data_IF_439571751863
#
_entry.id   IF_439571751863
#
_cell.length_a   1.000
_cell.length_b   1.000
_cell.length_c   1.000
_cell.angle_alpha   90.00
_cell.angle_beta   90.00
_cell.angle_gamma   90.00
#
_symmetry.space_group_name_H-M   'P 1'
#
loop_
_entity.id
_entity.type
_entity.pdbx_description
1 polymer ?
#
# COMPACT_ATOMS: atom_id res chain seq x y z
N UNK A 1 -30.91 8.29 22.63
CA UNK A 1 -30.22 7.26 24.02
C UNK A 1 -29.67 6.15 22.83
N UNK A 2 -28.50 5.71 22.76
CA UNK A 2 -27.50 4.73 22.48
C UNK A 2 -28.10 3.89 23.00
N UNK A 3 -28.48 2.31 22.27
CA UNK A 3 -28.92 1.19 22.98
C UNK A 3 -28.12 0.44 23.03
N UNK A 4 -27.46 -0.20 24.50
CA UNK A 4 -26.46 -0.99 24.47
C UNK A 4 -27.45 -2.25 24.55
N UNK A 5 -26.16 -3.42 24.49
CA UNK A 5 -26.83 -4.96 24.50
C UNK A 5 -25.47 -5.35 25.55
N UNK A 6 -25.62 -5.83 26.89
CA UNK A 6 -24.67 -6.72 27.78
C UNK A 6 -24.22 -7.89 26.82
N UNK A 7 -23.04 -8.35 26.20
CA UNK A 7 -22.54 -9.43 26.15
C UNK A 7 -22.14 -9.97 27.45
N UNK A 8 -22.33 -11.59 27.85
CA UNK A 8 -21.72 -12.29 29.18
C UNK A 8 -20.09 -12.45 28.56
N UNK A 9 -19.80 -12.27 29.81
CA UNK A 9 -18.01 -12.53 29.79
C UNK A 9 -17.75 -13.85 28.96
N UNK A 10 -17.19 -14.54 28.61
CA UNK A 10 -16.46 -15.12 27.83
C UNK A 10 -15.25 -15.25 27.40
N UNK A 11 -14.87 -16.94 28.07
CA UNK A 11 -13.22 -17.18 27.74
C UNK A 11 -13.15 -17.46 26.39
N UNK A 12 -12.17 -16.65 25.43
CA UNK A 12 -11.22 -16.77 24.18
C UNK A 12 -10.22 -18.01 23.93
N UNK A 13 -10.76 -18.43 23.26
CA UNK A 13 -9.14 -19.49 23.33
C UNK A 13 -7.78 -18.89 22.72
N UNK A 14 -6.70 -19.51 23.34
CA UNK A 14 -5.63 -18.95 22.21
C UNK A 14 -5.04 -19.84 21.71
N UNK A 15 -5.67 -19.68 20.48
CA UNK A 15 -4.85 -20.62 19.03
C UNK A 15 -3.66 -20.53 18.64
N UNK A 16 -2.89 -19.33 19.16
CA UNK A 16 -1.40 -19.42 18.18
C UNK A 16 -0.44 -18.39 19.51
N UNK A 17 0.50 -18.99 19.41
CA UNK A 17 1.79 -18.08 19.97
C UNK A 17 3.03 -17.94 19.13
N UNK A 18 3.27 -16.79 19.08
CA UNK A 18 4.24 -16.37 17.76
C UNK A 18 5.29 -15.17 18.12
N UNK A 19 6.06 -15.25 18.04
CA UNK A 19 7.58 -13.75 18.37
C UNK A 19 6.94 -12.38 17.73
N UNK A 20 6.39 -12.68 16.47
CA UNK A 20 6.01 -11.28 15.64
C UNK A 20 4.48 -11.65 15.04
N UNK A 21 3.73 -10.65 15.13
CA UNK A 21 2.29 -10.36 14.46
C UNK A 21 2.12 -9.46 14.31
N UNK A 22 1.70 -9.76 12.54
CA UNK A 22 1.48 -8.91 11.69
C UNK A 22 -0.18 -8.51 10.81
N UNK A 23 -0.39 -7.15 11.41
CA UNK A 23 -2.14 -7.48 10.81
C UNK A 23 -2.25 -6.91 9.74
N UNK A 24 -2.80 -7.47 8.82
CA UNK A 24 -3.25 -7.29 7.47
C UNK A 24 -2.14 -7.45 5.99
N UNK A 25 -2.50 -8.29 5.30
CA UNK A 25 -1.55 -9.41 4.23
C UNK A 25 -1.26 -8.37 2.82
N UNK A 26 -1.45 -6.68 3.08
CA UNK A 26 -1.05 -6.35 2.22
C UNK A 26 0.77 -6.05 1.79
N UNK A 27 0.80 -5.58 0.58
CA UNK A 27 2.19 -5.56 0.44
C UNK A 27 3.32 -4.50 1.57
N UNK A 28 2.70 -4.10 2.41
CA UNK A 28 3.65 -3.66 3.36
C UNK A 28 3.62 -4.67 4.85
N UNK A 29 2.51 -5.65 4.70
CA UNK A 29 2.43 -6.97 6.08
C UNK A 29 3.58 -8.26 5.20
N UNK A 30 3.19 -8.20 4.00
CA UNK A 30 3.87 -9.15 3.22
C UNK A 30 5.59 -9.29 3.67
N UNK A 31 5.57 -7.63 3.20
CA UNK A 31 7.23 -7.11 3.49
C UNK A 31 7.87 -7.47 4.92
N UNK A 32 6.90 -6.74 6.02
CA UNK A 32 7.42 -7.18 7.25
C UNK A 32 7.03 -8.15 7.48
N UNK A 33 6.24 -9.51 7.63
CA UNK A 33 6.23 -11.04 7.67
C UNK A 33 7.41 -11.19 7.09
N UNK A 34 7.89 -11.02 5.80
CA UNK A 34 9.08 -11.60 5.13
C UNK A 34 10.30 -11.17 5.88
N UNK A 35 10.24 -9.86 5.94
CA UNK A 35 11.89 -9.44 6.73
C UNK A 35 11.76 -10.00 8.02
N UNK A 36 10.87 -10.09 9.20
CA UNK A 36 11.23 -10.70 10.16
C UNK A 36 11.27 -11.77 10.05
N UNK A 37 11.25 -13.13 9.36
CA UNK A 37 10.65 -14.29 9.35
C UNK A 37 12.76 -14.39 8.79
N UNK A 38 13.03 -13.85 8.19
CA UNK A 38 14.12 -14.14 7.52
C UNK A 38 15.08 -13.24 8.48
N UNK A 39 15.17 -12.67 9.53
CA UNK A 39 15.56 -12.36 10.76
C UNK A 39 15.66 -14.40 12.12
N UNK A 40 14.96 -15.07 11.28
CA UNK A 40 14.85 -16.39 12.30
C UNK A 40 13.72 -15.95 13.42
N UNK A 41 12.92 -15.51 13.39
CA UNK A 41 11.83 -14.94 14.28
C UNK A 41 10.90 -15.86 13.97
N UNK A 42 9.70 -16.43 14.76
CA UNK A 42 8.39 -16.90 14.63
C UNK A 42 7.11 -16.22 13.83
N UNK A 43 7.14 -15.91 12.44
CA UNK A 43 6.21 -14.98 12.48
C UNK A 43 4.70 -15.10 11.69
N UNK A 44 3.34 -14.86 12.11
CA UNK A 44 2.06 -15.23 12.26
C UNK A 44 1.68 -13.77 11.27
N UNK A 45 0.99 -14.04 10.12
CA UNK A 45 0.53 -12.97 9.32
C UNK A 45 -1.28 -13.48 9.51
N UNK A 46 -2.22 -12.36 9.70
CA UNK A 46 -3.49 -12.34 9.41
C UNK A 46 -4.04 -11.51 8.33
N UNK A 47 -4.13 -12.08 7.61
CA UNK A 47 -5.36 -11.37 6.58
C UNK A 47 -7.08 -11.49 6.47
N UNK A 48 -7.48 -10.29 6.57
CA UNK A 48 -9.08 -10.70 6.48
C UNK A 48 -9.74 -11.18 4.95
N UNK A 49 -9.02 -11.00 3.92
CA UNK A 49 -9.60 -11.53 3.03
C UNK A 49 -8.93 -12.91 2.59
N UNK A 50 -9.26 -13.72 1.27
CA UNK A 50 -8.74 -14.98 0.90
C UNK A 50 -7.73 -14.60 -0.13
N UNK A 51 -7.01 -13.79 -0.21
CA UNK A 51 -6.21 -13.06 -0.85
C UNK A 51 -5.04 -12.42 -0.24
N UNK A 52 -3.59 -12.33 -0.92
CA UNK A 52 -2.35 -11.36 -0.27
C UNK A 52 -2.58 -10.06 -1.11
N UNK A 53 -1.60 -9.28 -0.72
CA UNK A 53 -1.33 -7.87 -1.39
C UNK A 53 -2.10 -6.83 -1.11
N UNK A 54 -2.98 -6.89 -0.90
CA UNK A 54 -4.32 -6.48 -0.32
C UNK A 54 -4.65 -4.65 -1.70
N UNK A 55 -4.51 -3.83 -2.08
CA UNK A 55 -5.14 -3.26 -2.64
C UNK A 55 -3.95 -2.99 -3.97
N UNK A 56 -3.31 -3.70 -3.86
CA UNK A 56 -2.32 -4.22 -5.12
C UNK A 56 -2.98 -5.06 -6.08
N UNK A 57 -3.69 -5.51 -5.20
CA UNK A 57 -4.55 -7.32 -6.01
C UNK A 57 -5.76 -6.77 -5.54
N UNK A 58 -6.44 -7.04 -4.29
CA UNK A 58 -7.77 -7.13 -4.15
C UNK A 58 -8.55 -5.88 -4.70
N UNK A 59 -7.93 -4.98 -4.34
CA UNK A 59 -8.14 -3.31 -5.11
C UNK A 59 -8.05 -2.73 -6.54
N UNK A 60 -7.25 -3.85 -7.46
CA UNK A 60 -7.30 -3.74 -8.51
C UNK A 60 -5.93 -2.23 -8.85
N UNK A 61 -4.92 -1.99 -8.01
CA UNK A 61 -3.84 -1.08 -7.96
C UNK A 61 -2.86 -1.70 -8.46
N UNK A 62 -3.10 -2.38 -9.63
CA UNK A 62 -1.82 -3.37 -10.37
C UNK A 62 -0.72 -2.11 -11.22
N UNK A 63 -0.48 -1.52 -10.54
CA UNK A 63 0.84 -0.75 -11.09
C UNK A 63 1.92 -0.29 -10.12
N UNK A 64 2.68 -1.18 -10.40
CA UNK A 64 4.25 -0.94 -9.38
C UNK A 64 4.74 0.18 -9.65
N UNK A 65 4.83 1.40 -9.10
CA UNK A 65 4.99 2.87 -9.12
C UNK A 65 6.59 2.94 -9.03
N UNK A 66 7.25 3.76 -10.06
CA UNK A 66 8.83 3.57 -10.29
C UNK A 66 9.87 3.65 -8.93
N UNK A 67 10.74 2.72 -8.61
CA UNK A 67 11.45 2.78 -7.70
C UNK A 67 12.82 3.34 -8.09
N UNK A 68 12.61 4.29 -9.22
CA UNK A 68 14.38 5.05 -9.81
C UNK A 68 13.83 6.56 -9.57
N UNK A 69 14.53 7.55 -9.14
CA UNK A 69 13.94 9.09 -9.55
C UNK A 69 14.04 9.30 -10.46
N UNK A 70 14.19 8.64 -11.74
CA UNK A 70 13.62 9.55 -12.96
C UNK A 70 15.10 9.92 -13.79
N UNK A 71 15.86 9.91 -12.88
CA UNK A 71 17.04 10.34 -13.81
C UNK A 71 18.14 9.11 -13.53
N UNK A 72 17.85 8.04 -13.90
CA UNK A 72 18.58 6.42 -13.72
C UNK A 72 19.05 6.39 -12.25
N UNK A 73 18.87 6.86 -11.04
CA UNK A 73 18.98 6.12 -9.91
C UNK A 73 18.25 5.30 -9.53
N UNK A 74 18.46 4.30 -9.33
CA UNK A 74 17.73 3.47 -8.40
C UNK A 74 17.24 3.91 -7.01
N UNK A 75 16.40 4.03 -6.52
CA UNK A 75 16.34 5.12 -5.03
C UNK A 75 15.77 3.84 -4.09
N UNK A 76 14.67 2.25 -4.19
CA UNK A 76 14.08 1.86 -3.56
C UNK A 76 14.56 0.64 -3.87
N UNK A 77 15.61 -0.14 -3.69
CA UNK A 77 15.88 -1.18 -3.08
C UNK A 77 15.47 -2.36 -1.80
N UNK A 78 15.70 -3.61 -1.98
CA UNK A 78 15.29 -4.66 -0.87
C UNK A 78 14.34 -5.34 -1.42
N UNK A 79 13.63 -5.54 0.06
CA UNK A 79 12.00 -6.13 -0.50
C UNK A 79 11.26 -5.31 -1.60
N UNK A 80 11.41 -4.01 -1.44
CA UNK A 80 10.69 -3.01 -2.56
C UNK A 80 11.02 -3.24 -4.05
N UNK A 81 12.29 -4.09 -4.16
CA UNK A 81 12.54 -4.49 -5.86
C UNK A 81 12.70 -5.71 -5.65
N UNK A 82 12.33 -6.86 -4.92
CA UNK A 82 12.49 -7.89 -4.98
C UNK A 82 10.45 -8.27 -5.01
N UNK A 83 9.93 -7.35 -4.46
CA UNK A 83 8.23 -7.61 -4.47
C UNK A 83 7.69 -7.31 -5.69
N UNK A 84 8.19 -6.47 -6.55
CA UNK A 84 8.83 -5.89 -7.95
C UNK A 84 8.13 -6.88 -8.78
N UNK A 85 9.51 -8.05 -8.51
CA UNK A 85 10.10 -9.23 -9.78
C UNK A 85 9.00 -10.00 -8.80
N UNK A 86 8.71 -10.31 -8.02
CA UNK A 86 7.74 -11.68 -7.61
C UNK A 86 6.05 -11.20 -8.13
N UNK A 87 5.78 -9.85 -8.26
CA UNK A 87 4.72 -9.88 -8.88
C UNK A 87 4.31 -9.94 -10.38
N UNK A 88 5.24 -9.85 -11.23
CA UNK A 88 5.48 -10.04 -12.93
C UNK A 88 6.46 -11.40 -12.88
N UNK A 89 6.47 -12.41 -11.81
CA UNK A 89 7.48 -13.98 -11.87
C UNK A 89 6.59 -14.98 -12.87
N UNK A 90 5.21 -14.90 -13.06
CA UNK A 90 4.52 -15.84 -13.78
C UNK A 90 3.53 -15.07 -14.94
N UNK A 91 3.83 -13.78 -15.72
CA UNK A 91 2.84 -13.06 -16.13
C UNK A 91 3.44 -12.02 -17.25
N UNK A 92 3.23 -11.62 -18.17
CA UNK A 92 3.40 -10.48 -18.86
C UNK A 92 3.49 -9.31 -18.08
N UNK A 93 4.71 -8.81 -18.08
CA UNK A 93 5.03 -7.36 -17.70
C UNK A 93 5.62 -6.25 -18.75
N UNK A 94 5.75 -5.39 -18.22
CA UNK A 94 6.14 -4.34 -18.76
C UNK A 94 7.56 -3.22 -18.48
N UNK A 95 8.24 -4.35 -17.83
CA UNK A 95 9.54 -3.70 -17.21
C UNK A 95 10.40 -3.16 -18.43
N UNK A 96 10.98 -2.36 -18.28
CA UNK A 96 12.02 -1.75 -19.10
C UNK A 96 13.23 -3.02 -19.28
N UNK A 97 13.67 -3.23 -20.17
CA UNK A 97 15.39 -3.89 -20.18
C UNK A 97 15.99 -3.68 -19.45
N UNK A 98 16.62 -2.55 -19.37
CA UNK A 98 17.58 -1.95 -19.13
C UNK A 98 17.76 -1.91 -16.95
N UNK A 99 16.30 -2.34 -16.06
CA UNK A 99 16.41 -2.80 -15.20
C UNK A 99 16.08 -4.43 -15.07
N UNK A 100 16.17 -4.79 -15.55
CA UNK A 100 15.90 -6.73 -15.64
C UNK A 100 16.72 -7.12 -14.99
N UNK A 101 18.02 -6.76 -15.22
CA UNK A 101 19.29 -6.90 -13.84
C UNK A 101 19.14 -6.61 -12.75
N UNK A 102 18.30 -6.07 -12.14
CA UNK A 102 18.30 -5.28 -11.34
C UNK A 102 19.92 -4.41 -11.18
N UNK A 103 19.97 -3.08 -11.85
CA UNK A 103 21.12 -1.98 -11.67
C UNK A 103 20.78 -1.67 -10.69
N UNK A 104 21.66 -0.39 -10.00
CA UNK A 104 21.76 0.12 -9.55
C UNK A 104 21.27 1.78 -10.14
N UNK A 105 21.85 2.04 -11.01
CA UNK A 105 22.00 2.76 -12.06
C UNK A 105 21.62 2.49 -13.52
N UNK A 106 20.84 3.20 -14.21
CA UNK A 106 20.83 3.29 -15.39
C UNK A 106 20.96 4.33 -16.19
N UNK A 107 20.72 4.67 -17.97
CA UNK A 107 20.77 6.26 -18.35
C UNK A 107 19.87 6.97 -18.08
N UNK A 108 20.26 7.89 -17.81
CA UNK A 108 19.21 8.88 -17.30
C UNK A 108 18.07 9.25 -17.87
N UNK A 109 18.19 9.07 -19.28
CA UNK A 109 16.86 8.94 -20.44
C UNK A 109 16.27 7.59 -20.17
N UNK A 110 16.02 6.59 -19.63
CA UNK A 110 15.78 5.44 -19.64
C UNK A 110 14.66 5.31 -18.58
N UNK A 111 13.27 4.79 -19.61
CA UNK A 111 12.13 4.64 -18.87
C UNK A 111 12.62 4.10 -17.28
N UNK A 112 11.05 4.31 -16.46
CA UNK A 112 11.13 4.12 -15.29
C UNK A 112 11.24 3.08 -14.94
N UNK A 113 11.85 2.93 -13.79
CA UNK A 113 11.69 1.28 -13.03
C UNK A 113 10.99 1.08 -12.41
N UNK A 114 9.65 0.90 -13.06
CA UNK A 114 8.38 0.22 -13.20
C UNK A 114 7.39 -0.65 -13.93
N UNK A 115 6.28 -1.21 -13.52
CA UNK A 115 5.87 -2.05 -14.22
C UNK A 115 4.49 -1.78 -14.29
N UNK A 116 3.53 -2.55 -14.82
CA UNK A 116 2.30 -3.28 -14.36
C UNK A 116 2.02 -4.53 -14.62
N UNK A 117 1.29 -5.28 -13.57
CA UNK A 117 1.11 -6.84 -13.45
C UNK A 117 0.10 -7.42 -13.39
N UNK A 118 -0.24 -8.52 -13.85
CA UNK A 118 -1.30 -9.39 -13.66
C UNK A 118 -1.88 -9.58 -12.27
N UNK A 119 -2.80 -9.56 -11.91
CA UNK A 119 -3.32 -9.75 -10.58
C UNK A 119 -3.42 -10.53 -10.20
N UNK A 120 -4.08 -11.95 -11.22
CA UNK A 120 -4.37 -13.40 -10.84
C UNK A 120 -3.05 -13.72 -10.57
N UNK A 121 -1.96 -13.59 -11.16
CA UNK A 121 -0.07 -14.18 -11.39
C UNK A 121 0.48 -13.38 -9.43
N UNK A 122 0.14 -12.31 -9.84
CA UNK A 122 0.83 -11.42 -8.62
C UNK A 122 0.13 -12.22 -7.32
N UNK A 123 -1.02 -12.59 -6.67
CA UNK A 123 -1.65 -13.24 -5.84
C UNK A 123 -1.12 -14.93 -5.70
N UNK A 124 -0.61 -15.42 -6.87
CA UNK A 124 -0.19 -16.74 -6.49
C UNK A 124 1.54 -16.76 -6.13
N UNK A 125 2.22 -15.58 -7.30
CA UNK A 125 3.54 -15.46 -6.61
C UNK A 125 3.96 -14.98 -5.10
N UNK A 126 3.10 -14.41 -4.59
CA UNK A 126 2.65 -13.83 -3.26
C UNK A 126 2.89 -14.72 -2.25
N UNK A 127 1.34 -15.78 -2.54
CA UNK A 127 0.97 -17.42 -2.01
C UNK A 127 2.62 -18.08 -2.02
N UNK A 128 3.31 -18.33 -2.87
CA UNK A 128 4.33 -19.00 -3.21
C UNK A 128 5.14 -18.19 -2.12
N UNK A 129 5.64 -17.37 -2.72
CA UNK A 129 6.60 -16.07 -1.71
C UNK A 129 6.31 -16.16 -0.56
N UNK A 130 5.32 -15.60 0.37
CA UNK A 130 5.07 -16.16 1.46
C UNK A 130 5.54 -17.55 2.18
N UNK A 131 5.09 -18.27 1.75
CA UNK A 131 5.62 -19.77 2.06
C UNK A 131 6.82 -20.22 1.79
N UNK A 132 7.68 -19.63 1.27
CA UNK A 132 8.96 -19.71 0.79
C UNK A 132 9.59 -19.58 1.63
N UNK A 133 9.44 -18.47 2.36
CA UNK A 133 9.93 -17.38 3.72
C UNK A 133 9.78 -17.86 5.13
N UNK A 134 8.90 -18.92 4.96
CA UNK A 134 8.19 -19.63 6.44
C UNK A 134 7.33 -18.74 7.05
N UNK A 135 6.62 -17.67 6.44
CA UNK A 135 5.68 -16.71 6.56
C UNK A 135 4.08 -18.18 7.29
N UNK A 136 3.95 -17.94 8.31
CA UNK A 136 2.87 -18.26 8.56
C UNK A 136 1.19 -17.54 8.29
N UNK A 137 0.78 -17.87 7.75
CA UNK A 137 -0.60 -17.14 6.46
C UNK A 137 -1.62 -17.12 7.05
N UNK A 138 -2.95 -16.79 7.70
CA UNK A 138 -4.11 -17.07 8.20
C UNK A 138 -5.04 -16.45 7.62
N UNK A 139 -5.60 -16.84 6.82
CA UNK A 139 -6.97 -15.45 5.63
C UNK A 139 -7.99 -15.97 6.29
N UNK A 140 -9.07 -15.26 5.86
CA UNK A 140 -10.30 -15.16 6.25
C UNK A 140 -10.64 -15.21 7.92
N UNK A 141 -9.92 -13.82 8.46
CA UNK A 141 -9.59 -13.81 9.80
C UNK A 141 -9.17 -12.21 10.22
N UNK A 142 -10.72 -11.53 10.88
CA UNK A 142 -10.28 -10.36 11.19
C UNK A 142 -9.95 -9.91 12.55
N UNK A 143 -9.03 -8.90 12.59
CA UNK A 143 -8.88 -8.18 13.91
C UNK A 143 -9.99 -7.66 14.32
N UNK A 144 -10.22 -7.93 15.70
CA UNK A 144 -11.20 -7.55 16.33
C UNK A 144 -10.75 -6.57 17.57
N UNK A 145 -10.31 -6.59 18.02
CA UNK A 145 -9.39 -6.00 19.08
C UNK A 145 -8.27 -6.42 19.98
N UNK A 146 -7.30 -5.23 20.46
CA UNK A 146 -6.45 -5.62 21.04
C UNK A 146 -6.52 -6.46 22.70
N UNK A 147 -5.83 -6.83 23.15
CA UNK A 147 -5.13 -7.50 24.53
C UNK A 147 -4.43 -6.59 25.03
N UNK A 148 -4.85 -5.74 25.60
CA UNK A 148 -3.51 -4.98 26.55
C UNK A 148 -3.44 -4.59 28.22
N UNK A 149 -1.86 -4.64 28.26
CA UNK A 149 -1.63 -5.04 29.33
C UNK A 149 -0.87 -3.63 29.63
N UNK A 150 -1.58 -2.34 30.22
CA UNK A 150 -0.74 -1.36 30.80
C UNK A 150 -0.41 -0.54 28.56
N UNK A 151 0.73 -0.18 28.51
CA UNK A 151 1.10 0.63 27.08
C UNK A 151 1.28 -0.79 25.84
N UNK A 152 1.45 -2.23 26.11
CA UNK A 152 1.47 -3.39 25.74
C UNK A 152 0.59 -3.82 25.37
N UNK A 153 0.66 -4.87 23.69
CA UNK A 153 -0.28 -4.64 23.15
C UNK A 153 0.49 -6.84 23.44
N UNK A 154 -0.46 -7.58 23.84
CA UNK A 154 -0.27 -8.77 24.59
C UNK A 154 -0.79 -9.65 23.55
N UNK A 155 -1.77 -10.06 22.74
CA UNK A 155 -2.47 -10.16 21.78
C UNK A 155 -3.78 -9.70 21.27
N UNK A 156 -4.37 -10.10 20.50
CA UNK A 156 -5.46 -9.53 19.50
C UNK A 156 -6.47 -10.35 19.85
N UNK A 157 -7.34 -10.17 19.57
CA UNK A 157 -9.06 -10.98 19.18
C UNK A 157 -9.25 -10.79 17.68
N UNK A 158 -9.56 -12.37 17.09
CA UNK A 158 -9.50 -12.14 15.97
C UNK A 158 -11.13 -12.95 15.29
N UNK A 159 -12.11 -12.83 14.80
CA UNK A 159 -12.98 -13.02 14.31
C UNK A 159 -12.82 -14.29 13.39
N UNK A 160 -12.92 -15.10 13.03
CA UNK A 160 -13.24 -16.09 11.88
C UNK A 160 -14.15 -17.51 11.61
N UNK A 161 -14.37 -18.12 10.92
CA UNK A 161 -14.78 -19.39 10.54
C UNK A 161 -15.10 -20.23 11.72
N UNK A 162 -14.04 -20.47 12.69
CA UNK A 162 -13.89 -21.15 13.98
C UNK A 162 -14.19 -20.11 15.19
N UNK A 163 -14.92 -18.99 15.30
CA UNK A 163 -15.47 -17.76 15.78
C UNK A 163 -14.01 -16.94 16.53
N UNK A 164 -14.64 -16.32 17.55
CA UNK A 164 -13.80 -15.96 18.02
C UNK A 164 -12.64 -16.24 19.08
N UNK A 165 -11.25 -15.83 19.05
CA UNK A 165 -9.78 -16.61 18.73
C UNK A 165 -9.10 -15.52 19.41
N UNK A 166 -7.92 -16.13 19.88
CA UNK A 166 -7.09 -14.91 20.79
C UNK A 166 -5.68 -15.39 20.01
N UNK A 167 -4.38 -14.58 19.50
CA UNK A 167 -2.89 -15.05 19.31
C UNK A 167 -2.42 -13.74 19.75
N UNK A 168 -1.77 -14.80 20.44
CA UNK A 168 -0.74 -13.77 21.42
C UNK A 168 0.70 -13.56 20.65
N UNK A 169 1.70 -12.80 21.17
CA UNK A 169 2.93 -12.36 19.98
C UNK A 169 3.49 -11.58 21.28
N UNK A 170 5.04 -11.38 21.03
CA UNK A 170 5.73 -10.21 21.42
C UNK A 170 5.73 -8.62 21.11
N UNK A 171 5.84 -8.81 19.96
CA UNK A 171 5.93 -7.59 18.74
C UNK A 171 4.60 -7.63 17.91
N UNK A 172 4.05 -6.54 17.47
CA UNK A 172 3.10 -6.66 16.57
C UNK A 172 3.44 -5.36 15.36
N UNK A 173 3.08 -5.34 14.31
CA UNK A 173 3.34 -5.09 13.19
C UNK A 173 1.55 -4.32 12.60
N UNK A 174 1.33 -3.26 12.83
CA UNK A 174 0.13 -2.67 12.20
C UNK A 174 0.74 -2.98 10.47
N UNK A 175 -0.41 -3.51 9.63
CA UNK A 175 -0.14 -3.21 8.26
C UNK A 175 -1.63 -3.33 7.60
N UNK A 176 -2.69 -2.88 8.94
CA UNK A 176 -4.18 -3.37 8.48
C UNK A 176 -4.30 -1.82 6.99
N UNK A 177 -3.58 -1.11 7.00
CA UNK A 177 -3.83 -0.09 6.29
C UNK A 177 -4.87 0.81 6.48
N UNK A 178 -4.98 1.04 7.54
CA UNK A 178 -6.70 2.03 8.10
C UNK A 178 -5.82 2.08 9.95
N UNK A 179 -4.68 1.92 10.19
CA UNK A 179 -4.15 2.04 11.65
C UNK A 179 -5.28 1.49 12.85
N UNK A 180 -5.44 0.06 12.31
CA UNK A 180 -6.87 -0.56 13.02
C UNK A 180 -5.98 -0.97 14.36
N UNK A 181 -5.09 -1.59 14.48
CA UNK A 181 -4.23 -2.06 15.82
C UNK A 181 -3.83 -0.65 16.59
N UNK A 182 -3.06 0.26 16.17
CA UNK A 182 -2.37 1.15 16.73
C UNK A 182 -3.93 2.00 17.13
N UNK A 183 -4.72 2.49 16.24
CA UNK A 183 -5.94 3.11 16.76
C UNK A 183 -6.93 2.56 18.25
N UNK A 184 -7.09 0.94 18.01
CA UNK A 184 -7.88 0.50 18.79
C UNK A 184 -7.26 0.29 20.84
N UNK A 185 -5.24 0.60 19.79
CA UNK A 185 -4.45 0.22 20.98
C UNK A 185 -4.73 1.77 21.95
N UNK A 186 -5.34 2.58 21.28
CA UNK A 186 -4.83 3.94 22.03
C UNK A 186 -3.76 4.90 21.79
N UNK A 187 -2.96 4.62 20.75
CA UNK A 187 -2.70 5.36 20.18
C UNK A 187 -2.92 7.00 19.18
N UNK A 188 -2.45 7.83 19.35
CA UNK A 188 -2.83 8.97 18.20
C UNK A 188 -2.94 9.03 16.72
N UNK A 189 -4.12 9.28 15.99
CA UNK A 189 -3.85 8.92 14.62
C UNK A 189 -4.75 10.09 14.28
N UNK A 190 -4.48 10.49 12.98
CA UNK A 190 -5.21 11.27 11.95
C UNK A 190 -5.92 10.43 10.75
N UNK A 191 -7.34 11.44 10.68
CA UNK A 191 -7.88 10.35 9.61
C UNK A 191 -8.40 11.80 8.55
N UNK A 192 -8.16 11.23 7.39
CA UNK A 192 -8.77 11.83 6.23
C UNK A 192 -9.82 11.38 5.16
N UNK A 193 -10.71 12.06 4.51
CA UNK A 193 -11.28 11.54 3.64
C UNK A 193 -10.35 10.94 2.37
N UNK A 194 -10.88 10.28 1.48
CA UNK A 194 -10.62 9.70 0.20
C UNK A 194 -11.72 9.90 -0.85
N UNK A 195 -10.55 10.46 -1.87
CA UNK A 195 -11.56 10.42 -3.26
C UNK A 195 -12.40 9.41 -3.51
N UNK A 196 -13.46 8.91 -4.43
CA UNK A 196 -13.94 8.26 -5.27
C UNK A 196 -13.31 7.66 -6.15
N UNK A 197 -12.50 6.82 -6.26
CA UNK A 197 -12.09 5.96 -7.54
C UNK A 197 -13.04 4.08 -8.17
N UNK A 198 -12.94 3.69 -9.33
CA UNK A 198 -12.55 2.68 -9.54
C UNK A 198 -12.65 1.94 -10.77
N UNK A 199 -11.36 1.04 -10.14
CA UNK A 199 -10.59 0.67 -10.90
C UNK A 199 -10.83 -0.99 -11.36
N UNK A 200 -10.52 -1.03 -13.14
CA UNK A 200 -11.66 -2.19 -14.04
C UNK A 200 -10.73 -2.78 -14.75
N UNK A 201 -10.19 -4.08 -15.49
CA UNK A 201 -9.97 -4.50 -16.67
C UNK A 201 -10.89 -4.67 -17.55
N UNK A 202 -10.99 -4.28 -18.97
CA UNK A 202 -11.88 -4.53 -19.93
C UNK A 202 -11.57 -5.71 -20.78
N UNK A 203 -12.24 -5.68 -21.71
CA UNK A 203 -11.79 -6.65 -23.29
C UNK A 203 -12.86 -5.40 -24.12
N UNK A 204 -12.63 -5.13 -25.21
CA UNK A 204 -12.60 -4.38 -26.43
C UNK A 204 -11.82 -4.71 -27.34
N UNK A 205 -12.97 -5.23 -28.21
CA UNK A 205 -12.08 -6.08 -29.27
C UNK A 205 -11.38 -5.11 -30.38
N UNK A 206 -11.32 -3.19 -30.53
CA UNK A 206 -10.33 -2.89 -31.02
C UNK A 206 -9.09 -2.79 -30.07
N UNK A 207 -9.48 -2.38 -29.08
CA UNK A 207 -8.00 -2.61 -28.05
C UNK A 207 -7.42 -3.62 -28.13
N UNK A 208 -7.96 -5.43 -28.21
CA UNK A 208 -7.73 -6.37 -28.09
C UNK A 208 -6.65 -6.64 -29.02
N UNK A 209 -7.73 -6.14 -30.73
CA UNK A 209 -7.05 -6.42 -31.89
C UNK A 209 -5.35 -5.44 -32.01
N UNK A 210 -5.48 -3.99 -31.76
CA UNK A 210 -3.94 -3.46 -31.47
C UNK A 210 -3.05 -4.15 -30.68
N UNK A 211 -3.31 -4.30 -29.67
CA UNK A 211 -2.45 -5.36 -28.41
C UNK A 211 -1.80 -6.92 -29.12
N UNK A 212 -2.82 -7.42 -30.08
CA UNK A 212 -2.31 -8.65 -30.35
C UNK A 212 -1.52 -8.28 -31.62
N UNK A 213 -1.66 -6.96 -32.44
CA UNK A 213 -0.68 -6.82 -33.37
C UNK A 213 0.64 -6.12 -33.15
N UNK A 214 0.29 -5.64 -31.98
CA UNK A 214 2.01 -5.42 -31.23
C UNK A 214 2.32 -6.34 -30.40
N UNK A 215 2.02 -7.56 -30.31
CA UNK A 215 2.36 -8.63 -29.41
C UNK A 215 2.28 -8.47 -27.57
N UNK A 216 1.39 -7.29 -27.26
CA UNK A 216 1.41 -6.46 -25.71
C UNK A 216 0.18 -7.09 -25.56
N UNK A 217 0.26 -7.89 -24.33
CA UNK A 217 -0.65 -8.25 -23.88
C UNK A 217 -1.43 -7.37 -22.41
N UNK A 218 -0.39 -6.85 -21.84
CA UNK A 218 -1.23 -5.83 -21.20
C UNK A 218 -1.92 -4.45 -21.84
N UNK A 219 -1.34 -4.39 -23.06
CA UNK A 219 -2.09 -3.33 -23.95
C UNK A 219 -3.74 -4.16 -24.63
N UNK A 220 -3.51 -5.59 -24.54
CA UNK A 220 -4.76 -6.23 -25.39
C UNK A 220 -5.82 -6.13 -24.25
N UNK A 221 -5.31 -5.98 -23.23
CA UNK A 221 -6.39 -6.33 -21.57
C UNK A 221 -6.02 -4.97 -20.50
N UNK A 222 -6.03 -3.30 -20.87
CA UNK A 222 -5.72 -2.72 -20.28
C UNK A 222 -6.73 -2.59 -18.59
N UNK A 223 -5.86 -1.71 -17.52
CA UNK A 223 -6.86 -1.61 -16.99
C UNK A 223 -7.66 0.21 -17.08
N UNK A 224 -8.95 -0.02 -16.66
CA UNK A 224 -9.21 1.67 -16.79
C UNK A 224 -9.74 2.00 -15.43
N UNK A 225 -9.94 3.26 -15.29
CA UNK A 225 -10.06 4.12 -14.04
C UNK A 225 -11.20 4.69 -14.16
N UNK A 226 -11.78 4.81 -13.75
CA UNK A 226 -13.75 5.84 -13.53
C UNK A 226 -13.52 6.83 -11.85
N UNK A 227 -13.87 7.88 -11.71
CA UNK A 227 -13.37 8.85 -10.67
C UNK A 227 -12.43 9.99 -11.13
N UNK A 228 -12.44 10.57 -9.81
CA UNK A 228 -11.27 11.63 -8.98
C UNK A 228 -10.13 11.19 -9.33
N UNK A 229 -9.32 12.27 -10.61
CA UNK A 229 -7.88 12.11 -10.46
C UNK A 229 -7.43 12.64 -9.64
N UNK A 230 -6.55 11.77 -8.55
CA UNK A 230 -5.58 12.37 -7.65
C UNK A 230 -4.72 12.90 -8.27
N UNK A 231 -5.10 14.58 -7.69
CA UNK A 231 -3.97 15.70 -7.91
C UNK A 231 -3.33 15.18 -6.96
N UNK A 232 -1.72 15.47 -6.41
CA UNK A 232 -1.10 14.75 -5.77
C UNK A 232 -1.00 15.37 -4.23
N UNK A 233 -2.30 16.05 -3.86
CA UNK A 233 -2.41 16.83 -2.93
C UNK A 233 -4.06 16.71 -2.04
N UNK A 234 -3.90 16.33 -0.63
CA UNK A 234 -4.94 16.53 -0.30
C UNK A 234 -5.59 18.18 -0.10
N UNK A 235 -6.72 18.49 -0.24
CA UNK A 235 -7.14 19.81 -0.19
C UNK A 235 -7.94 20.41 -1.41
N UNK A 236 -7.82 20.34 -2.90
CA UNK A 236 -8.43 21.20 -3.75
C UNK A 236 -9.72 19.97 -4.36
N UNK A 237 -10.23 18.97 -3.77
CA UNK A 237 -11.01 18.08 -4.57
C UNK A 237 -13.19 18.55 -4.32
N UNK A 238 -13.53 18.61 -5.20
CA UNK A 238 -14.80 18.79 -5.15
C UNK A 238 -15.44 17.81 -3.78
N UNK A 239 -15.89 18.39 -2.41
CA UNK A 239 -16.03 17.59 -1.59
C UNK A 239 -17.13 16.58 -1.43
N UNK A 240 -18.09 16.22 -3.08
CA UNK A 240 -19.10 15.64 -3.21
C UNK A 240 -18.55 14.23 -3.52
N UNK A 241 -17.78 14.05 -3.72
CA UNK A 241 -16.83 12.63 -3.80
C UNK A 241 -15.44 12.09 -3.09
N UNK A 242 -15.76 12.55 -1.73
CA UNK A 242 -14.78 12.04 -0.81
C UNK A 242 -15.57 11.12 0.50
N UNK A 243 -14.76 10.11 0.85
CA UNK A 243 -15.74 9.47 1.80
C UNK A 243 -15.03 8.93 2.67
N UNK A 244 -15.68 8.66 3.87
CA UNK A 244 -14.83 8.60 5.48
C UNK A 244 -14.48 6.87 5.52
N UNK A 245 -13.06 6.56 5.09
CA UNK A 245 -12.74 4.92 5.00
C UNK A 245 -12.86 4.47 6.08
N UNK A 246 -12.71 4.95 7.19
CA UNK A 246 -12.28 4.35 9.37
C UNK A 246 -14.05 4.44 9.52
N UNK A 247 -15.08 4.24 9.12
CA UNK A 247 -16.55 3.98 9.60
C UNK A 247 -16.96 2.91 8.34
N UNK A 248 -18.44 2.40 9.03
CA UNK A 248 -19.06 1.87 7.94
C UNK A 248 -19.90 2.54 7.30
N UNK A 249 -20.21 3.44 7.75
CA UNK A 249 -21.28 4.50 6.95
C UNK A 249 -20.15 4.73 5.67
N UNK A 250 -19.61 5.64 5.47
CA UNK A 250 -18.30 5.62 4.70
C UNK A 250 -17.80 4.58 3.82
N UNK A 251 -17.97 3.75 4.41
CA UNK A 251 -17.23 2.36 3.48
C UNK A 251 -18.66 2.16 2.54
N UNK A 252 -19.71 1.65 3.02
CA UNK A 252 -20.82 2.01 2.16
C UNK A 252 -20.67 2.81 1.33
N UNK A 253 -21.31 3.84 1.68
CA UNK A 253 -20.89 5.36 0.85
C UNK A 253 -19.94 4.92 -0.43
N UNK A 254 -18.55 4.83 -0.17
CA UNK A 254 -17.55 4.33 -1.05
C UNK A 254 -17.69 3.64 -2.09
N UNK A 255 -18.54 2.55 -1.52
CA UNK A 255 -19.02 1.24 -2.42
C UNK A 255 -20.06 1.44 -3.67
N UNK A 256 -21.15 2.33 -2.87
CA UNK A 256 -22.09 2.59 -3.59
C UNK A 256 -21.58 3.66 -4.62
N UNK A 257 -21.46 5.16 -4.62
CA UNK A 257 -20.62 5.82 -5.07
C UNK A 257 -19.62 4.85 -6.47
N UNK A 258 -18.88 4.33 -6.30
CA UNK A 258 -17.21 3.49 -6.91
C UNK A 258 -18.46 3.23 -7.85
N UNK A 259 -19.35 1.79 -7.19
CA UNK A 259 -20.31 1.08 -8.07
C UNK A 259 -20.92 2.04 -8.92
N UNK A 260 -21.67 2.55 -8.83
CA UNK A 260 -22.50 3.90 -9.40
C UNK A 260 -21.74 4.66 -10.46
N UNK A 261 -20.45 5.09 -10.65
CA UNK A 261 -19.43 5.31 -11.39
C UNK A 261 -19.15 4.26 -12.84
N UNK A 262 -19.42 3.01 -12.04
CA UNK A 262 -18.43 1.85 -13.24
C UNK A 262 -20.12 0.93 -14.13
N UNK A 263 -21.24 1.29 -12.97
CA UNK A 263 -22.45 0.82 -13.37
C UNK A 263 -22.94 1.83 -14.71
N UNK A 264 -22.64 3.09 -14.44
CA UNK A 264 -23.46 4.13 -15.59
C UNK A 264 -22.28 4.08 -16.51
N UNK A 265 -20.62 3.95 -16.72
CA UNK A 265 -19.92 3.63 -17.57
C UNK A 265 -20.54 2.22 -18.10
N UNK A 266 -20.76 1.35 -17.84
CA UNK A 266 -21.54 0.55 -18.26
C UNK A 266 -22.56 0.45 -19.64
N UNK A 267 -23.46 1.17 -18.93
CA UNK A 267 -24.86 1.62 -19.62
C UNK A 267 -24.56 2.47 -20.56
N UNK A 268 -23.87 3.30 -20.51
CA UNK A 268 -23.56 4.57 -21.40
C UNK A 268 -21.86 3.67 -22.81
N UNK A 269 -21.86 2.80 -21.96
CA UNK A 269 -20.85 1.91 -23.05
C UNK A 269 -21.33 0.59 -23.77
N UNK A 270 -22.33 0.29 -23.58
CA UNK A 270 -23.64 -0.94 -24.14
C UNK A 270 -23.22 -1.27 -25.34
N UNK A 271 -22.63 -2.20 -25.69
CA UNK A 271 -22.26 -3.11 -27.07
C UNK A 271 -21.49 -4.44 -26.99
N UNK A 272 -21.64 -4.76 -28.27
CA UNK A 272 -21.52 -6.71 -27.96
C UNK A 272 -19.78 -6.87 -27.88
N UNK A 273 -19.02 -5.84 -28.55
CA UNK A 273 -17.73 -5.80 -28.76
C UNK A 273 -16.83 -5.16 -27.20
N UNK A 274 -17.27 -4.79 -26.16
CA UNK A 274 -16.97 -4.28 -24.96
C UNK A 274 -17.50 -5.28 -24.09
N UNK A 275 -16.63 -5.57 -22.79
CA UNK A 275 -16.79 -6.15 -21.37
C UNK A 275 -16.29 -5.93 -20.12
N UNK A 276 -16.84 -5.09 -18.98
CA UNK A 276 -16.02 -5.10 -18.27
C UNK A 276 -15.71 -6.76 -17.22
N UNK A 277 -14.64 -7.18 -17.16
CA UNK A 277 -13.74 -8.18 -16.96
C UNK A 277 -13.62 -8.74 -15.68
N UNK A 278 -13.58 -7.45 -14.44
CA UNK A 278 -12.81 -7.24 -13.23
C UNK A 278 -13.77 -6.22 -12.40
N UNK A 279 -13.90 -6.60 -11.41
CA UNK A 279 -14.61 -5.98 -10.09
C UNK A 279 -13.25 -5.89 -8.95
N UNK A 280 -12.78 -4.65 -8.01
CA UNK A 280 -12.13 -4.68 -7.57
C UNK A 280 -12.99 -5.27 -6.03
N UNK A 281 -12.67 -6.34 -5.19
CA UNK A 281 -13.21 -7.03 -4.08
C UNK A 281 -13.11 -6.10 -2.77
N UNK A 282 -11.97 -5.08 -2.88
CA UNK A 282 -11.91 -3.99 -2.17
C UNK A 282 -11.44 -2.92 -2.18
N UNK A 283 -12.70 -1.76 -1.33
CA UNK A 283 -12.33 -0.53 -1.57
C UNK A 283 -11.15 -0.01 -1.32
N UNK A 284 -10.79 1.24 -2.62
CA UNK A 284 -10.03 1.87 -3.02
C UNK A 284 -9.28 3.31 -2.30
N UNK A 285 -9.75 3.20 -1.11
CA UNK A 285 -9.42 3.36 -0.32
C UNK A 285 -7.79 4.29 -0.48
N UNK A 286 -7.41 5.14 -0.56
CA UNK A 286 -6.04 6.12 -0.70
C UNK A 286 -5.58 6.50 0.88
N UNK A 287 -5.79 6.93 1.43
CA UNK A 287 -6.20 7.98 2.54
C UNK A 287 -7.33 7.38 3.67
N UNK A 288 -6.83 7.12 4.81
CA UNK A 288 -8.09 6.94 5.40
C UNK A 288 -7.96 7.26 7.04
N UNK A 289 -7.32 6.88 7.72
CA UNK A 289 -6.29 6.94 9.18
C UNK A 289 -4.93 6.51 9.25
N UNK A 290 -3.94 7.91 9.89
CA UNK A 290 -2.82 7.13 9.80
C UNK A 290 -1.93 7.43 11.78
N UNK A 291 -0.91 6.68 11.90
CA UNK A 291 -0.39 7.08 13.22
C UNK A 291 0.31 8.55 12.79
N UNK A 292 -0.09 9.25 14.69
CA UNK A 292 0.85 10.32 14.75
C UNK A 292 2.31 9.59 15.11
N UNK A 293 3.45 9.65 14.77
CA UNK A 293 4.43 8.68 15.15
C UNK A 293 5.35 9.65 15.96
N UNK A 294 6.27 9.37 16.83
CA UNK A 294 7.14 9.92 17.73
C UNK A 294 8.07 11.21 16.71
N UNK A 295 7.57 10.76 15.19
CA UNK A 295 8.28 12.17 14.13
C UNK A 295 7.58 11.50 13.21
N UNK A 296 7.76 12.05 11.96
CA UNK A 296 7.07 12.19 10.57
C UNK A 296 7.48 12.68 9.60
N UNK A 297 7.33 12.14 7.95
CA UNK A 297 8.04 12.71 7.01
C UNK A 297 7.40 14.08 6.48
N UNK A 298 8.64 15.04 6.59
CA UNK A 298 8.02 16.31 6.00
C UNK A 298 8.28 16.47 4.46
N UNK A 299 7.08 16.66 3.78
CA UNK A 299 7.34 16.56 2.36
C UNK A 299 7.85 17.81 2.14
N UNK A 300 8.40 19.04 2.62
CA UNK A 300 9.02 20.77 2.36
C UNK A 300 10.25 20.30 2.10
N UNK A 301 11.18 19.74 3.03
CA UNK A 301 12.40 19.56 3.48
C UNK A 301 13.24 18.38 2.88
N UNK A 302 14.28 18.39 2.42
CA UNK A 302 15.29 17.66 1.43
C UNK A 302 16.35 17.51 3.08
N UNK A 303 16.18 17.09 3.98
CA UNK A 303 17.12 16.86 5.10
C UNK A 303 17.71 15.74 5.06
N UNK A 304 18.85 15.10 5.53
CA UNK A 304 19.88 14.38 6.36
C UNK A 304 18.86 13.82 7.32
N UNK A 305 18.54 12.40 7.53
CA UNK A 305 17.25 11.66 8.99
C UNK A 305 18.56 10.49 9.35
N UNK A 306 19.63 10.68 10.36
CA UNK A 306 20.25 9.87 10.98
C UNK A 306 20.02 8.59 11.29
N UNK A 307 18.33 8.78 11.72
CA UNK A 307 17.38 7.37 11.94
C UNK A 307 16.83 6.73 11.02
N UNK A 308 17.45 7.02 9.29
CA UNK A 308 16.62 6.59 8.06
C UNK A 308 16.32 5.07 7.77
N UNK A 309 15.31 4.64 7.97
CA UNK A 309 14.99 3.67 7.04
C UNK A 309 15.28 3.06 5.99
N UNK A 310 15.16 4.27 4.83
CA UNK A 310 15.28 4.50 3.35
C UNK A 310 14.86 5.49 2.87
N UNK A 311 15.26 5.88 1.68
CA UNK A 311 14.69 6.61 0.36
C UNK A 311 13.29 6.57 0.01
N UNK A 312 12.83 7.59 -0.60
CA UNK A 312 11.68 7.72 -0.69
C UNK A 312 11.13 8.55 -2.29
N UNK A 313 10.61 8.15 -3.13
CA UNK A 313 10.63 9.39 -4.50
C UNK A 313 9.34 10.52 -3.98
N UNK A 314 9.31 11.50 -4.64
CA UNK A 314 7.96 12.28 -4.42
C UNK A 314 6.95 12.20 -5.04
N UNK A 315 7.05 11.49 -6.59
CA UNK A 315 6.35 12.08 -7.44
C UNK A 315 6.45 10.95 -8.63
N UNK A 316 6.07 10.99 -9.65
CA UNK A 316 5.90 10.39 -11.06
C UNK A 316 7.01 10.98 -12.05
N UNK A 317 6.99 12.45 -11.88
CA UNK A 317 7.78 13.30 -12.22
C UNK A 317 9.13 12.48 -12.57
N UNK A 318 9.86 13.45 -13.40
CA UNK A 318 10.73 13.64 -13.95
C UNK A 318 12.15 14.84 -13.96
N UNK A 319 13.32 14.92 -12.92
CA UNK A 319 13.43 13.94 -11.57
C UNK A 319 12.71 14.03 -10.74
N UNK A 320 12.19 13.31 -10.09
CA UNK A 320 11.63 13.47 -8.36
C UNK A 320 12.15 13.70 -7.42
N UNK A 321 11.67 14.20 -6.70
CA UNK A 321 12.84 14.57 -4.95
C UNK A 321 12.81 13.62 -4.67
N UNK A 322 13.63 13.18 -3.87
CA UNK A 322 14.40 12.47 -2.89
C UNK A 322 14.02 12.21 -1.27
N UNK A 323 13.64 11.94 -0.91
CA UNK A 323 13.37 12.25 1.09
C UNK A 323 13.76 10.68 1.49
N UNK A 324 14.24 10.89 3.11
CA UNK A 324 14.64 10.15 3.91
C UNK A 324 13.25 10.08 4.81
N UNK A 325 13.69 8.73 4.93
CA UNK A 325 12.10 8.45 6.23
C UNK A 325 12.47 8.20 7.38
N UNK A 326 12.31 8.34 8.64
CA UNK A 326 12.56 8.32 9.75
C UNK A 326 12.06 6.92 10.28
N UNK A 327 12.71 6.35 11.33
CA UNK A 327 12.33 5.02 12.06
C UNK A 327 11.14 6.04 13.20
N UNK A 328 11.04 7.14 13.61
CA UNK A 328 10.32 7.13 14.26
C UNK A 328 8.73 7.55 13.78
N UNK A 329 9.06 7.07 12.71
CA UNK A 329 7.29 7.37 11.24
C UNK A 329 7.20 6.38 11.94
N UNK A 330 7.76 5.14 12.40
CA UNK A 330 6.76 3.80 11.83
C UNK A 330 6.04 3.53 14.13
N UNK A 331 6.73 4.09 14.90
CA UNK A 331 6.24 4.08 16.19
C UNK A 331 5.77 4.85 16.71
N UNK A 332 5.52 4.92 18.40
CA UNK A 332 4.81 5.98 18.53
C UNK A 332 4.95 5.55 20.35
N UNK A 333 5.33 7.00 21.10
CA UNK A 333 5.55 6.62 22.68
C UNK A 333 4.57 6.04 23.42
N UNK A 334 3.59 5.82 22.78
CA UNK A 334 2.58 5.53 24.06
C UNK A 334 2.04 3.70 23.56
N UNK A 335 2.98 3.16 22.51
CA UNK A 335 2.79 2.04 22.86
C UNK A 335 4.28 1.21 22.85
N UNK A 336 4.03 0.53 23.60
CA UNK A 336 5.77 -0.15 24.13
C UNK A 336 6.66 -1.66 22.89
N UNK A 337 5.38 -2.16 22.09
CA UNK A 337 5.83 -2.93 21.31
C UNK A 337 4.89 -3.25 19.72
N UNK A 338 4.71 -1.97 19.42
CA UNK A 338 3.64 -2.21 18.45
C UNK A 338 4.38 -1.07 16.97
N UNK A 339 4.69 -1.59 15.91
CA UNK A 339 5.30 -1.00 14.59
C UNK A 339 3.43 -0.75 14.20
N UNK A 340 3.76 0.45 12.89
CA UNK A 340 2.70 0.99 12.04
C UNK A 340 3.68 0.42 10.69
N UNK A 341 3.25 -0.31 9.74
CA UNK A 341 3.73 0.02 8.42
C UNK A 341 2.62 0.46 7.36
N UNK A 342 3.07 0.36 5.89
CA UNK A 342 2.71 1.12 5.01
C UNK A 342 1.97 2.31 4.99
N UNK A 343 0.43 2.70 4.19
CA UNK A 343 0.11 3.69 3.79
C UNK A 343 -0.39 4.20 4.91
N UNK A 344 0.03 4.25 6.42
CA UNK A 344 -0.85 4.56 7.44
C UNK A 344 0.42 5.04 8.61
N UNK A 345 1.87 5.07 8.30
CA UNK A 345 2.71 5.50 8.78
C UNK A 345 2.52 6.92 8.93
N UNK A 346 3.51 7.39 9.86
CA UNK A 346 3.22 8.99 10.23
C UNK A 346 4.52 9.87 9.01
N UNK A 347 2.98 10.63 8.46
CA UNK A 347 3.61 11.41 7.68
C UNK A 347 2.32 12.45 7.38
N UNK A 348 2.80 13.87 6.82
CA UNK A 348 1.98 15.00 6.77
C UNK A 348 1.27 15.14 4.89
N UNK A 349 0.13 15.97 5.13
CA UNK A 349 0.33 16.44 3.99
C UNK A 349 0.37 15.83 2.80
N UNK A 350 1.68 15.86 1.48
CA UNK A 350 1.82 16.06 0.26
C UNK A 350 2.46 14.83 0.55
N UNK A 351 3.60 14.39 2.09
CA UNK A 351 4.38 13.52 2.60
C UNK A 351 3.62 12.11 2.71
N UNK A 352 2.32 12.27 3.38
CA UNK A 352 1.29 10.85 3.47
C UNK A 352 1.04 10.39 2.14
N UNK A 353 0.65 11.45 1.18
CA UNK A 353 0.50 10.88 -0.27
C UNK A 353 1.33 9.94 -1.13
N UNK A 354 2.44 10.43 -0.26
CA UNK A 354 4.16 9.51 -1.35
C UNK A 354 4.05 8.27 -0.34
N UNK A 355 3.99 7.91 0.84
CA UNK A 355 3.67 6.74 1.98
C UNK A 355 3.05 5.75 1.09
N UNK A 356 1.80 5.69 0.35
CA UNK A 356 0.91 4.90 0.12
C UNK A 356 1.41 4.49 -1.32
N UNK A 357 2.73 4.75 -2.49
CA UNK A 357 2.79 4.15 -3.10
C UNK A 357 3.30 2.38 -3.19
N UNK A 358 3.03 1.71 -3.53
CA UNK A 358 3.48 0.36 -2.93
C UNK A 358 4.79 -0.01 -2.63
N UNK A 359 6.29 0.53 -3.54
CA UNK A 359 7.28 0.61 -2.83
C UNK A 359 7.58 1.24 -1.57
N UNK A 360 7.18 2.36 -1.19
CA UNK A 360 6.87 3.40 -0.25
C UNK A 360 5.85 1.99 0.83
N UNK A 361 5.49 1.73 1.03
CA UNK A 361 4.84 0.53 1.89
C UNK A 361 5.49 -0.34 1.95
N UNK A 362 5.91 -0.95 1.14
CA UNK A 362 7.27 -2.43 1.13
C UNK A 362 8.33 -1.62 2.06
N UNK A 363 8.60 -0.75 1.80
CA UNK A 363 10.20 -0.46 2.47
C UNK A 363 9.89 0.02 4.18
N UNK A 364 8.83 0.63 4.43
CA UNK A 364 8.20 0.30 5.36
C UNK A 364 8.13 -0.85 6.71
N UNK A 365 7.23 -1.68 5.79
CA UNK A 365 6.87 -3.12 6.06
C UNK A 365 8.39 -3.39 6.40
N UNK A 366 9.45 -3.88 5.06
CA UNK A 366 10.71 -4.09 5.33
C UNK A 366 11.45 -3.84 6.86
N UNK A 367 11.44 -2.27 6.92
CA UNK A 367 12.31 -2.15 8.12
C UNK A 367 11.20 -2.13 9.30
N UNK A 368 9.74 -2.12 9.58
CA UNK A 368 9.10 -2.45 10.43
C UNK A 368 9.27 -4.23 11.07
N UNK A 369 9.45 -5.27 9.90
CA UNK A 369 9.67 -6.07 9.92
C UNK A 369 11.22 -6.82 10.54
N UNK A 370 12.18 -6.45 10.31
CA UNK A 370 13.67 -6.29 10.99
C UNK A 370 13.69 -5.68 11.99
N UNK A 371 13.04 -4.48 12.71
CA UNK A 371 12.88 -3.91 13.42
C UNK A 371 12.30 -4.52 14.95
N UNK A 372 11.62 -5.27 14.37
CA UNK A 372 10.24 -6.01 14.98
C UNK A 372 11.07 -7.83 15.55
N UNK A 373 12.04 -8.15 14.80
CA UNK A 373 12.56 -9.34 14.82
C UNK A 373 13.75 -8.52 16.15
N UNK A 374 14.63 -7.54 15.88
CA UNK A 374 15.47 -7.09 17.00
C UNK A 374 14.84 -6.60 17.59
N UNK A 375 14.02 -6.23 17.98
CA UNK A 375 13.40 -5.87 19.51
C UNK A 375 12.76 -7.59 19.73
N UNK A 376 12.65 -7.99 18.92
CA UNK A 376 11.92 -10.05 20.03
C UNK A 376 13.41 -10.26 20.51
N UNK A 377 14.60 -10.44 19.81
CA UNK A 377 15.68 -11.02 20.27
C UNK A 377 16.81 -10.62 21.30
N UNK A 378 16.85 -8.90 21.22
CA UNK A 378 17.53 -8.01 22.42
C UNK A 378 16.43 -7.76 23.49
N UNK A 379 15.05 -8.29 23.32
CA UNK A 379 13.96 -8.18 25.06
C UNK A 379 13.65 -6.67 24.84
N UNK A 380 13.92 -6.04 24.01
CA UNK A 380 13.59 -4.41 24.37
C UNK A 380 12.00 -3.95 23.51
N UNK A 381 11.91 -2.79 23.86
CA UNK A 381 10.96 -2.37 23.13
C UNK A 381 10.92 -1.57 22.05
N UNK A 382 10.18 -1.20 21.35
CA UNK A 382 9.96 -0.69 20.23
C UNK A 382 10.77 0.47 19.94
N UNK A 383 10.58 1.77 21.08
CA UNK A 383 11.84 2.82 21.24
C UNK A 383 13.18 2.55 21.61
N UNK A 384 13.72 1.35 21.66
CA UNK A 384 14.24 0.67 22.63
C UNK A 384 15.68 0.11 21.27
N UNK A 385 15.03 0.01 20.18
CA UNK A 385 15.96 -0.60 19.09
C UNK A 385 16.58 -0.04 18.59
N UNK A 386 18.02 -0.80 18.49
CA UNK A 386 19.57 -0.51 18.01
C UNK A 386 19.35 -0.28 16.58
N UNK A 387 18.88 1.27 16.09
CA UNK A 387 18.74 1.83 14.92
C UNK A 387 20.09 1.40 13.56
N UNK A 388 21.10 1.45 14.87
CA UNK A 388 22.26 1.46 13.92
C UNK A 388 22.43 0.01 13.04
N UNK A 389 22.07 -0.58 14.29
CA UNK A 389 22.18 -2.46 13.81
C UNK A 389 20.94 -2.77 12.98
N UNK A 390 19.46 -2.18 12.82
CA UNK A 390 18.56 -1.93 12.10
C UNK A 390 19.10 -1.47 10.40
N UNK A 391 19.56 -0.28 10.59
CA UNK A 391 20.39 0.27 9.06
C UNK A 391 21.43 -0.74 8.89
N UNK A 392 22.32 -1.49 9.16
CA UNK A 392 23.19 -2.06 8.83
C UNK A 392 22.42 -3.49 7.79
N UNK A 393 21.38 -3.97 8.78
CA UNK A 393 20.54 -4.90 8.28
C UNK A 393 20.06 -4.60 6.97
N UNK A 394 19.18 -3.45 6.85
CA UNK A 394 18.51 -3.01 5.87
C UNK A 394 19.31 -2.73 4.63
N UNK A 395 20.68 -2.08 4.78
CA UNK A 395 22.08 -1.76 3.78
C UNK A 395 22.29 -3.04 3.02
N UNK A 396 22.66 -4.34 3.89
CA UNK A 396 22.66 -5.61 3.76
C UNK A 396 21.92 -5.96 2.75
N UNK A 397 20.49 -5.76 2.80
CA UNK A 397 19.33 -6.29 2.14
C UNK A 397 19.69 -5.52 0.62
N UNK A 398 20.11 -4.60 0.65
CA UNK A 398 19.99 -3.42 -0.77
C UNK A 398 19.16 -2.26 -0.74
N UNK A 399 18.66 -2.09 1.02
CA UNK A 399 17.85 -0.66 1.02
C UNK A 399 18.97 0.35 0.77
N UNK A 400 18.59 1.18 0.20
CA UNK A 400 19.39 2.83 0.41
C UNK A 400 18.86 3.56 1.46
N UNK A 401 18.91 3.92 2.99
CA UNK A 401 18.91 4.55 3.28
C UNK A 401 19.13 5.88 3.48
N UNK A 402 19.95 6.96 2.73
CA UNK A 402 20.15 7.86 2.29
C UNK A 402 20.49 8.49 1.10
N UNK A 403 20.44 9.51 0.64
CA UNK A 403 20.63 9.99 -0.49
C UNK A 403 21.67 9.97 -1.09
N UNK A 404 22.03 10.19 -2.35
CA UNK A 404 23.16 9.79 -2.69
C UNK A 404 23.58 11.60 -3.45
N UNK A 405 24.70 12.20 -3.78
CA UNK A 405 24.80 13.56 -4.31
C UNK A 405 24.04 13.74 -5.77
N UNK A 406 23.98 12.53 -6.51
CA UNK A 406 23.14 11.89 -7.72
C UNK A 406 21.22 12.37 -7.69
N UNK A 407 21.28 12.48 -6.21
CA UNK A 407 19.81 12.34 -5.84
C UNK A 407 19.35 13.73 -5.81
N UNK A 408 20.73 14.59 -4.84
CA UNK A 408 20.61 15.50 -4.52
C UNK A 408 20.01 16.64 -5.42
N UNK A 409 19.19 17.86 -4.64
CA UNK A 409 19.04 18.76 -5.86
C UNK A 409 17.86 18.87 -6.78
N UNK A 410 16.94 17.60 -7.26
CA UNK A 410 15.93 17.23 -8.08
C UNK A 410 14.77 17.37 -7.53
N UNK A 411 14.23 19.06 -8.18
CA UNK A 411 13.57 19.52 -7.53
C UNK A 411 12.30 19.44 -8.70
N UNK A 412 10.64 18.56 -8.34
CA UNK A 412 10.42 18.75 -9.33
C UNK A 412 9.76 19.83 -10.03
N UNK A 413 9.68 19.44 -11.24
CA UNK A 413 8.89 20.32 -12.14
C UNK A 413 7.17 20.86 -11.76
N UNK A 414 7.39 22.04 -11.18
CA UNK A 414 5.59 21.63 -10.82
C UNK A 414 5.15 21.83 -11.32
N UNK A 415 4.20 20.89 -11.77
CA UNK A 415 2.89 20.00 -12.55
C UNK A 415 1.99 21.16 -12.19
N UNK A 416 2.06 22.11 -12.70
CA UNK A 416 0.57 22.98 -13.60
C UNK A 416 -0.19 22.15 -14.05
N UNK A 417 -1.09 21.15 -13.35
CA UNK A 417 -1.94 20.14 -14.34
C UNK A 417 -2.17 21.42 -15.36
N UNK A 418 -2.01 22.04 -16.22
CA UNK A 418 -2.27 22.37 -17.34
C UNK A 418 -3.79 21.40 -17.78
N UNK A 419 -4.81 21.28 -17.27
CA UNK A 419 -5.74 20.94 -18.18
C UNK A 419 -5.76 20.38 -19.65
N UNK A 420 -5.13 18.50 -19.28
CA UNK A 420 -4.73 18.06 -21.06
C UNK A 420 -6.13 18.78 -21.32
N UNK A 421 -5.65 19.14 -23.03
CA UNK A 421 -6.56 19.21 -23.49
C UNK A 421 -7.29 17.89 -23.94
N UNK A 422 -8.28 16.85 -22.89
CA UNK A 422 -8.54 15.46 -22.42
C UNK A 422 -9.10 14.98 -23.70
N UNK A 423 -8.25 14.32 -24.58
CA UNK A 423 -9.09 13.38 -25.51
C UNK A 423 -9.24 12.60 -24.74
N UNK A 424 -10.50 11.82 -25.24
CA UNK A 424 -11.05 10.93 -24.45
C UNK A 424 -10.58 9.71 -24.27
N UNK A 425 -9.64 9.26 -23.40
CA UNK A 425 -8.65 7.96 -23.61
C UNK A 425 -7.37 8.18 -23.67
N UNK A 426 -7.03 9.21 -22.95
CA UNK A 426 -5.17 9.67 -23.00
C UNK A 426 -4.67 8.53 -21.51
N UNK A 427 -3.97 7.72 -21.66
CA UNK A 427 -3.16 7.52 -20.52
C UNK A 427 -2.75 8.11 -19.71
N UNK A 428 -3.29 8.41 -18.38
CA UNK A 428 -2.82 8.95 -17.13
C UNK A 428 -1.49 8.99 -16.72
N UNK A 429 -1.26 7.19 -16.51
CA UNK A 429 0.29 6.78 -15.78
C UNK A 429 1.21 6.12 -16.53
N UNK A 430 0.56 5.27 -17.69
CA UNK A 430 1.04 4.72 -18.57
C UNK A 430 0.38 4.50 -19.80
N UNK A 431 1.01 4.39 -20.84
CA UNK A 431 0.25 3.24 -22.33
C UNK A 431 -1.26 2.39 -21.59
N UNK A 432 -0.56 1.95 -20.41
CA UNK A 432 -1.43 0.42 -20.14
C UNK A 432 -2.79 1.13 -19.62
N UNK A 433 -2.96 2.09 -18.69
CA UNK A 433 -3.60 2.72 -17.60
C UNK A 433 -4.91 3.84 -18.48
N UNK A 434 -5.97 3.84 -18.52
CA UNK A 434 -6.61 4.48 -19.04
C UNK A 434 -7.40 5.56 -18.42
N UNK A 435 -7.78 6.62 -18.51
CA UNK A 435 -8.49 7.57 -17.23
C UNK A 435 -10.12 8.04 -18.28
N UNK A 436 -11.10 7.73 -17.62
CA UNK A 436 -12.17 8.34 -18.26
C UNK A 436 -12.49 9.60 -17.18
N UNK A 437 -12.18 10.49 -17.71
CA UNK A 437 -13.61 11.70 -17.61
C UNK A 437 -14.84 11.34 -16.86
N UNK A 438 -15.33 11.49 -16.03
CA UNK A 438 -16.38 11.45 -15.17
C UNK A 438 -17.28 13.09 -15.62
N UNK A 439 -16.58 14.03 -15.87
CA UNK A 439 -17.11 15.21 -15.83
C UNK A 439 -18.17 14.62 -16.60
N UNK A 440 -19.54 14.98 -16.08
CA UNK A 440 -20.87 14.95 -16.83
C UNK A 440 -21.61 13.72 -16.54
N UNK A 441 -21.17 12.78 -15.71
CA UNK A 441 -21.63 11.44 -15.23
C UNK A 441 -22.49 12.17 -13.68
N UNK A 442 -24.01 12.09 -14.07
CA UNK A 442 -24.77 12.32 -12.78
C UNK A 442 -24.74 11.28 -11.46
N UNK A 443 -24.71 11.43 -10.37
CA UNK A 443 -24.29 10.31 -9.75
C UNK A 443 -26.16 9.57 -9.40
N UNK A 444 -26.33 8.38 -9.24
CA UNK A 444 -27.90 7.70 -9.42
C UNK A 444 -28.15 8.31 -7.63
N UNK A 445 -28.40 9.46 -7.49
CA UNK A 445 -28.94 10.00 -6.00
C UNK A 445 -29.23 11.09 -5.94
N UNK A 446 -29.40 12.14 -7.15
CA UNK A 446 -29.86 13.22 -7.37
C UNK A 446 -31.45 12.81 -7.59
N UNK A 447 -31.87 12.56 -6.99
CA UNK A 447 -33.57 12.77 -6.47
C UNK A 447 -33.78 14.34 -5.40
N UNK A 448 -33.88 15.54 -6.17
CA UNK A 448 -34.74 16.48 -5.74
C UNK A 448 -33.92 17.32 -4.92
#
# INVERSE_FOLDING_TARGET
>A
MEQHIRIPEKEVPVVKETDVLVIGGGVAGIAAAVAAARQGVKVTLIEKSIVLGGLATSGHVCVYLPIDDGNGNKVYGGLAEDLLHVCIRYSQDNLPEVWRSKPDTAPADSERYMTNFNIPAAVLSLDEFTAQEGVDVVFDSVFSEPIMEGNTVKGIIVESKSGRTAYMAKMFIDASGDADLVYRAGADTETLKTIVSHWFHELDFDIMKRGIEEGDMLRAVPMRWLGLVPSGGAGDEKEDLTCDGTTTEGVNEYIRLSRGLALDFLKKNRRDDFAMISLPFTPQFRMTRRLVGTDELKYDDEYHIDSSIGCVISSLDKPATVYEFPYEGLITDKLSNVFAAGRMVSASGRGWAIMRFIPACVLTGEAAGTAAAIAVKDGCTVQQVDIRKLQKILEDNGVKLHRTKAMEGNKPKIWKLEKPDAQPGAPIINKYCVHVDTEGYRMAGDKH
#
